data_IF_579766925826
#
_entry.id   IF_579766925826
#
_cell.length_a   1.000
_cell.length_b   1.000
_cell.length_c   1.000
_cell.angle_alpha   90.00
_cell.angle_beta   90.00
_cell.angle_gamma   90.00
#
_symmetry.space_group_name_H-M   'P 1'
#
loop_
_entity.id
_entity.type
_entity.pdbx_description
1 polymer ?
#
# COMPACT_ATOMS: atom_id res chain seq x y z
N UNK A 1 4.04 12.81 10.95
CA UNK A 1 3.58 12.23 9.73
C UNK A 1 2.39 12.24 10.01
N UNK A 2 1.17 11.93 8.73
CA UNK A 2 -0.30 11.51 9.42
C UNK A 2 -0.69 10.45 7.92
N UNK A 3 -1.37 9.52 8.67
CA UNK A 3 -1.93 8.88 7.26
C UNK A 3 -3.75 9.01 7.31
N UNK A 4 -4.02 9.27 6.17
CA UNK A 4 -5.76 9.58 5.50
C UNK A 4 -6.27 9.07 4.50
N UNK A 5 -7.65 8.91 4.07
CA UNK A 5 -7.87 8.86 2.74
C UNK A 5 -7.79 9.56 1.72
N UNK A 6 -7.46 8.95 0.78
CA UNK A 6 -6.55 9.76 -0.30
C UNK A 6 -8.37 10.39 -1.07
N UNK A 7 -9.06 11.27 -1.81
CA UNK A 7 -10.00 11.54 -2.18
C UNK A 7 -9.55 11.61 -4.25
N UNK A 8 -10.43 11.91 -5.07
CA UNK A 8 -10.63 11.72 -6.70
C UNK A 8 -9.60 13.20 -6.74
N UNK A 9 -9.37 14.10 -6.32
CA UNK A 9 -8.14 15.15 -6.33
C UNK A 9 -6.88 14.70 -5.72
N UNK A 10 -6.53 13.80 -5.53
CA UNK A 10 -5.33 13.30 -4.80
C UNK A 10 -4.82 12.50 -5.79
N UNK A 11 -5.35 11.79 -7.03
CA UNK A 11 -5.21 10.85 -7.88
C UNK A 11 -3.51 11.12 -8.63
N UNK A 12 -3.59 12.50 -8.74
CA UNK A 12 -2.03 12.48 -9.36
C UNK A 12 -1.15 12.76 -8.29
N UNK A 13 -1.12 13.23 -7.43
CA UNK A 13 -0.31 12.59 -6.13
C UNK A 13 0.32 11.26 -5.69
N UNK A 14 -0.94 10.74 -6.12
CA UNK A 14 -0.84 9.33 -5.83
C UNK A 14 0.18 8.81 -6.73
N UNK A 15 -0.08 9.30 -8.06
CA UNK A 15 0.21 8.49 -9.18
C UNK A 15 1.78 8.75 -9.55
N UNK A 16 1.87 10.22 -8.54
CA UNK A 16 3.87 10.26 -8.72
C UNK A 16 4.48 9.69 -7.93
N UNK A 17 3.94 9.23 -6.51
CA UNK A 17 4.23 8.22 -5.78
C UNK A 17 4.39 6.78 -6.13
N UNK A 18 3.25 6.10 -6.96
CA UNK A 18 3.85 5.12 -7.61
C UNK A 18 4.89 5.17 -8.62
N UNK A 19 4.81 5.66 -9.75
CA UNK A 19 5.30 5.87 -10.22
C UNK A 19 7.19 5.80 -10.01
N UNK A 20 7.58 6.97 -8.34
CA UNK A 20 8.62 6.97 -8.17
C UNK A 20 9.26 5.70 -7.38
N UNK A 21 8.27 4.78 -7.12
CA UNK A 21 8.48 3.32 -6.68
C UNK A 21 8.38 2.64 -7.91
N UNK A 22 8.43 3.12 -9.12
CA UNK A 22 8.15 1.85 -10.44
C UNK A 22 7.00 0.47 -10.12
N UNK A 23 5.93 1.37 -9.57
CA UNK A 23 4.37 0.03 -9.44
C UNK A 23 4.10 0.42 -10.69
N UNK A 24 3.72 -0.33 -11.52
CA UNK A 24 2.66 0.10 -12.18
C UNK A 24 1.26 0.02 -11.71
N UNK A 25 0.32 0.98 -11.68
CA UNK A 25 -1.20 0.69 -11.39
C UNK A 25 -2.04 1.19 -12.53
N UNK A 26 -3.19 0.35 -12.70
CA UNK A 26 -3.83 0.75 -13.73
C UNK A 26 -4.87 1.71 -13.61
N UNK A 27 -4.23 2.60 -14.46
CA UNK A 27 -4.98 4.12 -14.56
C UNK A 27 -6.48 4.24 -13.83
N UNK A 28 -7.43 3.08 -14.59
CA UNK A 28 -8.84 2.97 -14.07
C UNK A 28 -8.69 2.15 -13.50
N UNK A 29 -8.13 1.16 -12.33
CA UNK A 29 -8.12 0.77 -11.07
C UNK A 29 -7.87 1.82 -10.03
N UNK A 30 -6.82 2.87 -10.15
CA UNK A 30 -6.27 3.98 -9.55
C UNK A 30 -7.96 4.60 -9.14
N UNK A 31 -8.51 5.04 -9.99
CA UNK A 31 -9.54 5.68 -10.45
C UNK A 31 -10.61 5.41 -8.97
N UNK A 32 -10.79 3.83 -9.85
CA UNK A 32 -11.48 3.31 -9.05
C UNK A 32 -11.70 3.09 -7.40
N UNK A 33 -10.70 2.83 -6.97
CA UNK A 33 -10.03 2.74 -5.70
C UNK A 33 -10.39 4.40 -4.79
N UNK A 34 -9.87 5.63 -5.21
CA UNK A 34 -9.78 6.72 -4.93
C UNK A 34 -11.46 6.88 -5.14
N UNK A 35 -12.77 6.76 -5.73
CA UNK A 35 -13.96 6.74 -5.48
C UNK A 35 -14.50 6.47 -4.43
N UNK A 36 -14.07 5.13 -4.12
CA UNK A 36 -14.61 4.00 -3.03
C UNK A 36 -13.37 4.29 -1.94
N UNK A 37 -12.87 5.31 -1.38
CA UNK A 37 -12.31 5.44 -0.07
C UNK A 37 -11.12 4.22 -0.06
N UNK A 38 -10.59 3.46 -1.25
CA UNK A 38 -10.08 2.76 -0.97
C UNK A 38 -7.91 2.66 -1.15
N UNK A 39 -8.02 4.08 -0.95
CA UNK A 39 -6.56 4.66 -1.12
C UNK A 39 -6.31 5.41 -0.35
N UNK A 40 -5.06 5.22 0.41
CA UNK A 40 -4.60 6.34 1.73
C UNK A 40 -3.17 6.63 1.14
N UNK A 41 -3.30 7.94 1.54
CA UNK A 41 -2.09 8.82 1.98
C UNK A 41 -1.28 9.34 2.83
N UNK A 42 -0.02 9.04 3.13
CA UNK A 42 0.80 9.43 3.61
C UNK A 42 1.45 10.78 3.66
N UNK A 43 1.31 11.51 4.73
CA UNK A 43 1.66 12.77 4.21
C UNK A 43 2.37 13.35 5.23
N UNK A 44 3.50 13.97 5.40
CA UNK A 44 4.15 15.01 6.13
C UNK A 44 3.53 15.55 7.31
N UNK A 45 4.36 16.26 8.09
CA UNK A 45 3.32 16.86 8.91
C UNK A 45 3.45 18.66 8.72
N UNK A 46 3.79 18.88 7.68
CA UNK A 46 3.52 20.06 6.94
C UNK A 46 2.22 19.85 6.29
N UNK A 47 1.88 18.87 6.14
CA UNK A 47 0.69 18.62 5.29
C UNK A 47 1.09 18.57 3.93
N UNK A 48 1.95 18.86 3.20
CA UNK A 48 1.80 19.19 1.65
C UNK A 48 2.98 17.97 0.59
N UNK A 49 3.54 17.45 1.66
CA UNK A 49 4.62 16.80 1.04
C UNK A 49 3.80 15.27 1.01
N UNK A 50 3.73 14.24 0.51
CA UNK A 50 3.09 13.06 -0.14
C UNK A 50 3.94 12.03 0.15
N UNK A 51 4.22 11.29 1.13
CA UNK A 51 5.37 9.86 1.19
C UNK A 51 5.44 9.05 0.97
N UNK A 52 4.07 8.70 0.74
CA UNK A 52 3.70 7.07 0.54
C UNK A 52 2.15 7.07 -0.04
N UNK A 53 1.89 6.21 -0.87
CA UNK A 53 0.47 5.92 -0.80
C UNK A 53 0.44 4.09 -0.51
N UNK A 54 -0.76 4.12 -0.74
CA UNK A 54 -1.43 2.87 -0.42
C UNK A 54 -2.62 2.55 -0.83
N UNK A 55 -2.92 1.54 -2.00
CA UNK A 55 -4.24 1.11 -3.19
C UNK A 55 -4.57 -0.29 -2.54
N UNK A 56 -6.31 0.00 -2.33
CA UNK A 56 -6.94 -1.26 -2.31
C UNK A 56 -7.89 -1.96 -2.96
N UNK A 57 -8.20 -2.66 -3.18
CA UNK A 57 -9.75 -3.03 -4.30
C UNK A 57 -10.35 -4.18 -3.40
N UNK A 58 -11.09 -3.78 -2.51
CA UNK A 58 -11.50 -4.43 -0.98
C UNK A 58 -10.92 -4.68 0.07
N UNK A 59 -10.23 -5.92 0.60
CA UNK A 59 -9.32 -6.29 1.43
C UNK A 59 -8.05 -6.33 0.52
N UNK A 60 -8.39 -6.45 -0.67
CA UNK A 60 -6.52 -6.80 -1.31
C UNK A 60 -5.71 -5.54 -1.73
N UNK A 61 -4.36 -5.44 -1.30
CA UNK A 61 -3.57 -4.45 -1.05
C UNK A 61 -3.17 -4.55 -2.51
N UNK A 62 -3.24 -3.26 -3.59
CA UNK A 62 -3.41 -3.22 -4.81
C UNK A 62 -1.74 -3.19 -4.88
N UNK A 63 -1.20 -1.99 -4.68
CA UNK A 63 0.02 -1.26 -4.31
C UNK A 63 0.20 -0.56 -3.26
N UNK A 64 1.54 -0.77 -2.55
CA UNK A 64 2.09 -0.18 -1.55
C UNK A 64 3.64 0.68 -1.94
N UNK A 65 3.55 2.09 -1.85
CA UNK A 65 4.89 2.59 -2.28
C UNK A 65 5.07 3.63 -1.59
N UNK A 66 6.47 3.67 -1.23
CA UNK A 66 7.04 5.12 -0.48
C UNK A 66 8.17 5.76 -0.69
N UNK A 67 7.96 6.90 -1.24
CA UNK A 67 9.30 7.82 -1.71
C UNK A 67 10.71 7.26 -1.49
N UNK A 68 11.69 6.95 -2.31
CA UNK A 68 12.72 5.97 -1.94
C UNK A 68 13.83 6.84 -0.73
N UNK A 69 13.60 7.96 -1.02
CA UNK A 69 14.33 8.59 0.57
C UNK A 69 13.67 9.09 1.45
N UNK A 70 12.75 8.03 1.82
CA UNK A 70 11.62 7.86 3.35
C UNK A 70 11.23 6.38 3.31
N UNK A 71 11.96 5.58 2.81
CA UNK A 71 11.82 4.39 3.20
C UNK A 71 13.00 3.91 4.45
N UNK A 72 12.39 3.01 5.39
CA UNK A 72 13.27 2.50 6.62
C UNK A 72 12.49 3.73 7.36
N UNK A 73 11.34 4.16 7.74
CA UNK A 73 10.83 5.29 8.36
C UNK A 73 9.58 4.86 9.17
N UNK A 74 8.95 3.40 9.09
CA UNK A 74 7.94 3.02 9.52
C UNK A 74 6.36 3.61 8.38
N UNK A 75 6.57 4.28 7.27
CA UNK A 75 5.52 4.78 6.72
C UNK A 75 4.54 3.90 5.89
N UNK A 76 5.67 2.96 5.06
CA UNK A 76 4.39 1.51 4.55
C UNK A 76 3.70 0.76 5.58
N UNK A 77 4.28 0.80 6.88
CA UNK A 77 3.50 0.15 8.13
C UNK A 77 2.66 0.90 8.69
N UNK A 78 2.55 1.86 8.68
CA UNK A 78 2.05 3.17 8.63
C UNK A 78 0.53 3.18 8.16
N UNK A 79 0.99 2.96 7.19
CA UNK A 79 -0.08 2.19 5.91
C UNK A 79 -1.08 0.99 5.90
N UNK A 80 -0.22 0.44 5.96
CA UNK A 80 -0.84 -0.87 6.34
C UNK A 80 -1.09 -1.11 7.19
N UNK A 81 -1.48 -0.51 8.57
CA UNK A 81 -1.33 -0.72 9.91
C UNK A 81 -3.35 0.24 9.92
N UNK A 82 -3.28 1.30 9.17
CA UNK A 82 -4.32 2.00 8.98
C UNK A 82 -5.38 1.07 8.33
N UNK A 83 -5.01 0.65 7.35
CA UNK A 83 -5.86 -0.06 6.04
C UNK A 83 -6.61 -1.36 6.76
N UNK A 84 -5.33 -2.14 7.54
CA UNK A 84 -6.26 -2.95 8.55
C UNK A 84 -7.32 -2.45 9.66
N UNK A 85 -6.78 -1.97 9.78
CA UNK A 85 -7.81 -1.42 11.07
C UNK A 85 -8.84 -0.37 10.53
N UNK A 86 -9.33 0.27 9.24
CA UNK A 86 -10.52 -0.21 8.36
C UNK A 86 -11.17 -1.24 7.58
N UNK A 87 -10.75 -2.23 7.44
CA UNK A 87 -10.90 -3.26 6.62
C UNK A 87 -11.19 -4.44 7.36
N UNK A 88 -10.16 -4.71 8.51
CA UNK A 88 -10.18 -5.63 9.42
C UNK A 88 -9.51 -6.72 8.65
N UNK A 89 -9.14 -6.75 7.73
CA UNK A 89 -8.45 -8.12 7.10
C UNK A 89 -8.20 -7.70 5.71
N UNK A 90 -6.86 -7.78 5.53
CA UNK A 90 -6.00 -7.59 4.19
C UNK A 90 -5.39 -8.79 3.70
N UNK A 91 -5.33 -8.72 2.19
CA UNK A 91 -4.58 -9.77 1.73
C UNK A 91 -3.55 -9.04 0.39
N UNK A 92 -2.41 -9.44 0.60
CA UNK A 92 -1.26 -8.81 -0.97
C UNK A 92 -0.56 -10.03 -1.16
N UNK A 93 -0.49 -9.87 -3.03
CA UNK A 93 0.72 -11.00 -3.14
C UNK A 93 2.05 -9.78 -3.47
N UNK A 94 3.10 -10.42 -3.51
CA UNK A 94 3.98 -9.74 -3.90
C UNK A 94 4.96 -10.55 -4.28
N UNK A 95 6.56 -10.30 -4.67
CA UNK A 95 7.72 -11.27 -4.70
C UNK A 95 8.86 -11.29 -3.85
N UNK A 96 9.55 -12.22 -3.48
CA UNK A 96 10.22 -12.03 -2.82
C UNK A 96 11.46 -10.75 -2.06
N UNK A 97 11.29 -10.05 -2.77
CA UNK A 97 12.18 -8.82 -2.60
C UNK A 97 11.53 -8.05 -1.65
N UNK A 98 10.35 -8.01 -1.64
CA UNK A 98 9.86 -6.75 -0.46
C UNK A 98 8.98 -8.26 0.69
N UNK A 99 9.11 -9.57 0.67
CA UNK A 99 8.63 -10.37 1.41
C UNK A 99 9.24 -9.99 2.84
N UNK A 100 10.09 -9.35 3.42
CA UNK A 100 10.51 -9.59 4.95
C UNK A 100 9.82 -8.14 5.34
N UNK A 101 9.00 -7.28 4.51
CA UNK A 101 8.54 -6.36 4.88
C UNK A 101 6.88 -6.77 5.12
N UNK A 102 6.45 -7.65 4.60
CA UNK A 102 5.43 -7.82 5.20
C UNK A 102 4.94 -8.95 6.54
N UNK A 103 6.87 -9.57 6.49
CA UNK A 103 6.58 -10.65 7.68
C UNK A 103 6.74 -9.62 8.61
N UNK A 104 7.42 -8.65 8.73
CA UNK A 104 7.54 -7.79 10.06
C UNK A 104 5.99 -7.24 10.45
N UNK A 105 5.27 -7.15 9.47
CA UNK A 105 3.65 -6.42 9.82
C UNK A 105 3.17 -8.12 10.03
N UNK A 106 3.65 -9.35 10.36
CA UNK A 106 2.76 -10.52 10.77
C UNK A 106 1.51 -10.93 10.04
N UNK A 107 1.99 -10.43 8.36
CA UNK A 107 1.35 -11.25 7.51
C UNK A 107 1.66 -13.03 7.50
N UNK A 108 0.60 -13.54 7.55
CA UNK A 108 0.98 -15.54 7.08
C UNK A 108 0.96 -15.51 6.15
N UNK A 109 2.15 -15.98 5.89
CA UNK A 109 2.56 -15.88 3.96
C UNK A 109 2.69 -17.20 3.09
N UNK A 110 2.09 -17.42 2.39
CA UNK A 110 2.53 -18.88 1.61
C UNK A 110 3.31 -18.53 0.18
N UNK A 111 3.89 -19.69 -0.43
CA UNK A 111 4.07 -19.25 -2.03
C UNK A 111 2.58 -19.47 -2.77
N UNK A 112 2.89 -19.06 -4.19
CA UNK A 112 1.68 -19.15 -5.19
C UNK A 112 2.42 -19.23 -6.44
N UNK A 113 1.74 -20.58 -6.65
CA UNK A 113 2.13 -21.33 -7.87
C UNK A 113 3.19 -22.00 -7.93
N UNK A 114 4.05 -22.42 -9.80
CA UNK A 114 5.07 -23.04 -9.38
C UNK A 114 6.33 -22.01 -9.34
N UNK A 115 6.23 -20.97 -9.71
CA UNK A 115 7.27 -19.81 -10.12
C UNK A 115 7.67 -19.62 -8.79
N UNK A 116 9.00 -19.69 -7.93
CA UNK A 116 9.79 -20.16 -7.14
C UNK A 116 9.97 -18.59 -6.40
N UNK A 117 9.45 -17.55 -6.71
CA UNK A 117 9.33 -15.90 -5.98
C UNK A 117 8.15 -15.14 -5.70
N UNK A 118 7.30 -16.00 -5.83
CA UNK A 118 5.88 -14.93 -5.72
C UNK A 118 4.96 -15.62 -3.94
N UNK A 119 5.10 -14.65 -3.54
CA UNK A 119 4.00 -15.05 -2.25
C UNK A 119 2.69 -14.09 -2.18
N UNK A 120 1.63 -15.06 -1.13
CA UNK A 120 0.73 -14.44 -1.18
C UNK A 120 0.16 -13.76 0.49
N UNK A 121 0.70 -13.18 0.99
CA UNK A 121 0.38 -12.85 2.43
C UNK A 121 -1.12 -12.71 3.09
N UNK A 122 -1.79 -12.89 3.96
CA UNK A 122 -3.04 -12.35 4.75
C UNK A 122 -2.86 -11.90 6.10
N UNK A 123 -3.15 -10.84 6.60
CA UNK A 123 -3.16 -9.98 7.79
C UNK A 123 -4.37 -10.26 7.84
N UNK A 124 -4.88 -10.47 9.21
CA UNK A 124 -6.51 -10.03 10.31
C UNK A 124 -6.14 -9.06 11.01
N UNK A 125 -7.10 -8.39 11.98
CA UNK A 125 -7.21 -7.82 12.96
C UNK A 125 -7.69 -8.54 13.93
N UNK A 126 -6.80 -8.85 14.93
CA UNK A 126 -7.09 -9.59 16.26
C UNK A 126 -8.31 -9.05 17.07
#
# INVERSE_FOLDING_TARGET
MRVHEATPADRAAVANVLDGAALETEPARLKASLRRGETLLAVADDGERVLGALVLDGDRIVSVAVRRRRRGQGIGSALVERALAERGRLVATFDERVRPFYETLGFAIEPVGEAESRYRGRLERA
#
